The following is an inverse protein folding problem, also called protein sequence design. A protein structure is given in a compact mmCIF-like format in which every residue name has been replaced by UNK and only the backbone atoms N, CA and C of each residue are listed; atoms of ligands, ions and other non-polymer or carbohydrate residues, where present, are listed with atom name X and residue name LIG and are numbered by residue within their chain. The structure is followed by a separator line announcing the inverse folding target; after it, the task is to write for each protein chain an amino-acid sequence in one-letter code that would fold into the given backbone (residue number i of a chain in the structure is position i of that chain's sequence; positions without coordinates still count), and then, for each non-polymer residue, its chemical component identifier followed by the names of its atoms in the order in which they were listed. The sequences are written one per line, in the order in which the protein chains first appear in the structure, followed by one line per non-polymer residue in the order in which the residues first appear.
data_IF_829824605771
#
_entry.id   IF_829824605771
#
_cell.length_a   1.000
_cell.length_b   1.000
_cell.length_c   1.000
_cell.angle_alpha   90.00
_cell.angle_beta   90.00
_cell.angle_gamma   90.00
#
_symmetry.space_group_name_H-M   'P 1'
#
loop_
_entity.id
_entity.type
_entity.pdbx_description
1 polymer ?
#
# COMPACT_ATOMS: atom_id res chain seq x y z
N UNK A 1 17.47 -25.81 43.67
CA UNK A 1 16.13 -25.90 43.05
C UNK A 1 15.92 -25.61 41.82
N UNK A 2 15.79 -25.91 40.62
CA UNK A 2 15.88 -25.11 39.28
C UNK A 2 14.38 -24.80 38.88
N UNK A 3 14.05 -23.67 38.55
CA UNK A 3 12.36 -23.00 38.62
C UNK A 3 12.42 -23.31 36.96
N UNK A 4 11.53 -24.43 36.74
CA UNK A 4 10.98 -24.51 35.47
C UNK A 4 9.80 -23.82 35.24
N UNK A 5 9.96 -22.70 33.78
CA UNK A 5 9.12 -21.90 33.63
C UNK A 5 7.75 -22.58 32.42
N UNK A 6 7.12 -22.19 32.82
CA UNK A 6 5.56 -22.98 31.61
C UNK A 6 5.72 -22.37 30.48
N UNK A 7 5.93 -23.86 29.64
CA UNK A 7 6.16 -23.44 28.25
C UNK A 7 5.07 -23.47 27.51
N UNK A 8 4.67 -22.54 26.96
CA UNK A 8 3.60 -22.38 25.93
C UNK A 8 3.27 -23.36 24.67
N UNK A 9 3.95 -24.35 24.48
CA UNK A 9 3.96 -25.41 23.53
C UNK A 9 2.22 -25.40 23.67
N UNK A 10 1.82 -24.71 22.37
CA UNK A 10 0.25 -24.99 21.99
C UNK A 10 -0.74 -26.76 22.79
N UNK A 11 -0.80 -26.48 23.31
CA UNK A 11 -1.66 -27.88 23.78
C UNK A 11 -3.00 -27.87 22.82
N UNK A 12 -2.90 -28.18 21.94
CA UNK A 12 -3.92 -28.39 20.71
C UNK A 12 -4.02 -29.66 20.04
N UNK A 13 -4.71 -30.04 19.99
CA UNK A 13 -4.74 -31.33 18.59
C UNK A 13 -5.05 -30.78 17.24
N UNK A 14 -3.67 -31.07 16.74
CA UNK A 14 -3.18 -30.48 15.51
C UNK A 14 -3.64 -32.30 14.11
N UNK A 15 -4.60 -31.90 13.52
CA UNK A 15 -4.75 -32.85 12.85
C UNK A 15 -3.98 -33.19 11.62
N UNK A 16 -3.34 -33.88 11.74
CA UNK A 16 -2.28 -34.68 10.63
C UNK A 16 -2.68 -35.42 9.53
N UNK A 17 -4.02 -35.11 9.52
CA UNK A 17 -4.75 -36.56 8.52
C UNK A 17 -4.83 -35.71 7.13
N UNK A 18 -4.56 -34.17 6.94
CA UNK A 18 -4.44 -33.47 5.91
C UNK A 18 -3.13 -33.58 5.14
N UNK A 19 -3.41 -32.80 3.71
CA UNK A 19 -1.86 -32.59 2.79
C UNK A 19 -1.03 -31.74 3.93
N UNK A 20 0.33 -31.42 3.73
CA UNK A 20 1.42 -30.66 4.72
C UNK A 20 1.01 -29.42 4.32
N UNK A 21 2.01 -28.82 5.23
CA UNK A 21 1.71 -27.08 4.69
C UNK A 21 2.55 -27.47 3.36
N UNK A 22 3.84 -27.88 3.04
CA UNK A 22 4.05 -27.85 1.94
C UNK A 22 4.06 -28.40 1.10
N UNK A 23 2.96 -29.42 0.92
CA UNK A 23 2.00 -29.69 -0.12
C UNK A 23 1.23 -29.02 -0.69
N UNK A 24 0.18 -27.91 0.25
CA UNK A 24 -0.63 -27.10 -0.03
C UNK A 24 0.25 -25.54 -0.44
N UNK A 25 1.21 -25.46 -0.24
CA UNK A 25 2.54 -24.71 -1.15
C UNK A 25 2.68 -24.52 -2.42
N UNK A 26 2.72 -26.00 -2.76
CA UNK A 26 3.68 -26.48 -4.09
C UNK A 26 2.73 -26.71 -4.53
N UNK A 27 1.25 -26.77 -4.65
CA UNK A 27 0.04 -26.54 -5.59
C UNK A 27 0.14 -25.06 -5.99
N UNK A 28 0.05 -24.43 -6.91
CA UNK A 28 -0.45 -23.12 -7.58
C UNK A 28 -1.57 -23.10 -7.11
N UNK A 29 -2.80 -23.90 -7.52
CA UNK A 29 -4.18 -23.68 -7.08
C UNK A 29 -4.42 -23.81 -5.80
N UNK A 30 -3.75 -24.33 -5.15
CA UNK A 30 -3.98 -24.19 -3.48
C UNK A 30 -4.65 -22.67 -2.53
N UNK A 31 -5.38 -22.98 -1.82
CA UNK A 31 -5.69 -21.48 -1.34
C UNK A 31 -4.94 -20.60 -0.66
N UNK A 32 -3.98 -21.47 0.00
CA UNK A 32 -2.28 -21.30 1.04
C UNK A 32 -1.45 -20.57 -0.17
N UNK A 33 -1.13 -20.83 -1.24
CA UNK A 33 -0.54 -20.41 -2.55
C UNK A 33 -1.14 -18.93 -2.92
N UNK A 34 -2.65 -19.04 -3.10
CA UNK A 34 -3.70 -17.70 -3.36
C UNK A 34 -3.54 -16.45 -2.54
N UNK A 35 -3.15 -17.60 -0.99
CA UNK A 35 -3.27 -16.18 -0.51
C UNK A 35 -2.16 -15.67 0.07
N UNK A 36 -0.86 -16.54 -0.43
CA UNK A 36 0.58 -16.09 0.03
C UNK A 36 0.35 -15.02 -1.47
N UNK A 37 0.31 -15.26 -2.37
CA UNK A 37 0.46 -14.43 -3.56
C UNK A 37 -0.49 -12.84 -3.49
N UNK A 38 -1.90 -12.99 -3.14
CA UNK A 38 -2.44 -11.99 -2.74
C UNK A 38 -1.94 -11.19 -1.25
N UNK A 39 -1.38 -11.82 -0.34
CA UNK A 39 -0.35 -10.79 0.46
C UNK A 39 0.75 -10.46 -0.24
N UNK A 40 1.37 -10.99 -1.09
CA UNK A 40 2.62 -10.49 -1.58
C UNK A 40 2.02 -9.17 -2.58
N UNK A 41 1.01 -9.25 -2.98
CA UNK A 41 0.45 -8.30 -4.13
C UNK A 41 0.13 -7.53 -3.55
N UNK A 42 -0.46 -7.76 -2.28
CA UNK A 42 -1.06 -6.57 -1.51
C UNK A 42 -0.50 -5.45 -1.45
N UNK A 43 -0.51 -4.06 -1.89
CA UNK A 43 0.02 -2.79 -2.04
C UNK A 43 0.67 -2.57 -0.05
N UNK A 44 1.75 -2.06 -0.02
CA UNK A 44 2.54 -1.91 1.14
C UNK A 44 1.70 -0.53 1.55
N UNK A 45 0.96 -0.97 2.86
CA UNK A 45 0.89 1.10 3.33
C UNK A 45 1.98 1.73 3.61
N UNK A 46 2.42 2.17 2.56
CA UNK A 46 3.72 3.70 3.01
C UNK A 46 3.47 3.89 4.76
N UNK A 47 4.26 4.34 4.94
CA UNK A 47 4.78 5.47 6.58
C UNK A 47 4.41 6.47 5.78
N UNK A 48 3.68 7.11 6.95
CA UNK A 48 3.80 8.67 6.91
C UNK A 48 4.52 9.55 6.49
N UNK A 49 5.93 9.18 6.66
CA UNK A 49 7.18 9.68 6.68
C UNK A 49 7.73 9.42 5.14
N UNK A 50 7.24 8.36 4.38
CA UNK A 50 7.55 7.33 3.28
C UNK A 50 6.03 8.52 2.09
N UNK A 51 4.74 8.75 2.72
CA UNK A 51 4.32 9.77 2.08
C UNK A 51 5.28 10.65 1.71
N UNK A 52 5.22 11.40 2.53
CA UNK A 52 5.55 12.60 2.59
C UNK A 52 7.17 12.82 1.91
N UNK A 53 8.13 12.03 1.70
CA UNK A 53 9.41 11.82 1.25
C UNK A 53 8.65 11.89 -0.11
N UNK A 54 8.15 10.96 -0.79
CA UNK A 54 7.18 10.93 -2.10
C UNK A 54 6.28 12.27 -2.65
N UNK A 55 6.04 12.84 -1.79
CA UNK A 55 4.99 13.58 -1.87
C UNK A 55 6.63 14.47 -2.58
N UNK A 56 7.33 15.28 -1.53
CA UNK A 56 8.05 16.08 -1.70
C UNK A 56 8.73 15.83 -3.45
N UNK A 57 9.42 14.32 -3.02
CA UNK A 57 10.00 14.13 -4.92
C UNK A 57 9.11 14.08 -5.73
N UNK A 58 8.08 14.30 -5.79
CA UNK A 58 6.65 14.45 -6.83
C UNK A 58 6.40 15.81 -7.36
N UNK A 59 6.75 16.62 -6.14
CA UNK A 59 6.25 18.26 -6.50
C UNK A 59 7.40 18.89 -7.00
N UNK A 60 8.80 17.69 -6.71
CA UNK A 60 9.67 18.50 -7.72
C UNK A 60 9.39 18.06 -9.46
N UNK A 61 8.83 17.49 -10.14
CA UNK A 61 8.46 16.79 -11.03
C UNK A 61 7.06 17.45 -11.79
N UNK A 62 6.13 17.43 -10.88
CA UNK A 62 5.08 18.49 -11.26
C UNK A 62 4.68 19.67 -11.70
N UNK A 63 5.75 20.13 -11.76
CA UNK A 63 5.79 21.94 -11.99
C UNK A 63 5.35 21.97 -13.64
N UNK A 64 4.76 21.12 -13.93
CA UNK A 64 4.40 21.14 -15.76
C UNK A 64 2.78 20.88 -15.31
N UNK A 65 2.11 22.06 -15.53
CA UNK A 65 0.13 21.81 -16.75
C UNK A 65 -0.74 20.97 -15.78
N UNK A 66 -1.08 20.81 -14.60
CA UNK A 66 -2.51 20.96 -13.94
C UNK A 66 -2.94 22.39 -14.56
N UNK A 67 -3.24 23.03 -15.22
CA UNK A 67 -4.54 24.07 -15.52
C UNK A 67 -5.64 23.29 -15.40
N UNK A 68 -6.22 23.30 -14.29
CA UNK A 68 -7.79 22.85 -13.82
C UNK A 68 -8.90 23.50 -14.80
N UNK A 69 -9.03 23.59 -15.74
CA UNK A 69 -10.10 24.33 -16.48
C UNK A 69 -11.48 24.09 -15.77
N UNK A 70 -11.50 25.49 -15.16
CA UNK A 70 -12.72 25.69 -14.34
C UNK A 70 -12.77 27.28 -14.80
N UNK A 71 -14.14 27.13 -13.95
CA UNK A 71 -15.06 28.49 -14.83
C UNK A 71 -14.46 30.23 -13.53
N UNK A 72 -13.63 29.86 -12.99
CA UNK A 72 -13.21 30.55 -11.91
C UNK A 72 -11.45 30.86 -12.39
N UNK A 73 -11.20 29.74 -12.92
CA UNK A 73 -9.47 30.02 -13.19
C UNK A 73 -9.34 30.82 -14.55
N UNK A 74 -10.72 30.45 -15.60
CA UNK A 74 -10.61 30.92 -16.80
C UNK A 74 -11.12 32.79 -16.89
N UNK A 75 -12.19 33.15 -15.49
CA UNK A 75 -12.31 34.77 -15.08
C UNK A 75 -11.38 35.25 -14.83
N UNK A 76 -10.39 34.42 -13.97
CA UNK A 76 -9.25 35.00 -13.45
C UNK A 76 -8.02 35.43 -14.20
N UNK A 77 -8.00 34.59 -15.33
CA UNK A 77 -7.41 34.92 -16.50
C UNK A 77 -8.05 35.63 -17.10
N UNK A 78 -8.92 35.75 -17.48
CA UNK A 78 -9.48 37.20 -18.18
C UNK A 78 -9.28 38.82 -17.47
N UNK A 79 -9.19 38.58 -16.27
CA UNK A 79 -9.56 39.91 -15.33
C UNK A 79 -7.92 40.42 -15.46
N UNK A 80 -7.09 39.10 -15.71
CA UNK A 80 -5.74 39.85 -15.93
C UNK A 80 -5.28 39.99 -16.75
N UNK A 81 -5.92 38.93 -17.85
CA UNK A 81 -5.50 39.90 -19.37
C UNK A 81 -6.45 41.77 -19.31
N UNK A 82 -7.28 41.84 -18.96
CA UNK A 82 -7.82 43.08 -18.97
C UNK A 82 -7.16 44.22 -18.16
N UNK A 83 -6.39 43.77 -17.29
CA UNK A 83 -5.79 44.80 -16.36
C UNK A 83 -3.81 44.72 -16.94
N UNK A 84 -3.55 44.01 -17.91
CA UNK A 84 -2.32 44.14 -18.83
C UNK A 84 -2.68 45.07 -20.03
N UNK A 85 -3.50 45.20 -20.50
CA UNK A 85 -3.78 46.36 -21.74
C UNK A 85 -4.43 47.81 -21.36
N UNK A 86 -4.05 47.88 -19.86
CA UNK A 86 -4.65 48.94 -19.40
C UNK A 86 -3.55 49.78 -18.44
#
# INVERSE_FOLDING_TARGET
MTRLRKSRKAKGFIDDSGPSRNERLADPDSYDSRRRKAKAEKKKNKSVFEKQREAEQSNGSNSQTNDRKTRLADKIRKLNQEKQDD
#
